data_IF_217130908346
#
_entry.id   IF_217130908346
#
_cell.length_a   1.000
_cell.length_b   1.000
_cell.length_c   1.000
_cell.angle_alpha   90.00
_cell.angle_beta   90.00
_cell.angle_gamma   90.00
#
_symmetry.space_group_name_H-M   'P 1'
#
loop_
_entity.id
_entity.type
_entity.pdbx_description
1 polymer ?
#
# COMPACT_ATOMS: atom_id res chain seq x y z
N UNK A 1 -5.55 16.14 7.93
CA UNK A 1 -3.95 16.17 8.28
C UNK A 1 -3.46 16.63 6.92
N UNK A 2 -2.49 17.26 6.34
CA UNK A 2 -2.10 17.58 5.19
C UNK A 2 -1.31 16.11 4.64
N UNK A 3 -1.30 15.50 3.46
CA UNK A 3 -0.55 14.64 2.62
C UNK A 3 0.57 14.62 2.77
N UNK A 4 1.23 16.03 3.09
CA UNK A 4 2.45 16.09 3.01
C UNK A 4 3.21 15.74 4.80
N UNK A 5 1.94 15.97 5.64
CA UNK A 5 2.49 15.64 6.97
C UNK A 5 2.32 14.56 7.36
N UNK A 6 1.61 13.65 6.81
CA UNK A 6 1.38 11.67 6.72
C UNK A 6 2.27 11.28 5.70
N UNK A 7 2.98 12.12 4.70
CA UNK A 7 3.85 11.41 4.28
C UNK A 7 5.42 11.55 4.98
N UNK A 8 5.54 12.30 5.70
CA UNK A 8 6.54 12.89 6.62
C UNK A 8 6.21 11.21 8.06
N UNK A 9 5.21 11.18 8.67
CA UNK A 9 5.12 10.35 9.34
C UNK A 9 5.65 9.10 9.02
N UNK A 10 4.53 8.55 7.70
CA UNK A 10 4.84 6.98 6.98
C UNK A 10 5.99 7.07 6.77
N UNK A 11 6.94 8.26 5.93
CA UNK A 11 8.46 7.42 5.78
C UNK A 11 9.44 7.44 7.25
N UNK A 12 9.01 8.31 8.28
CA UNK A 12 9.39 8.55 9.47
C UNK A 12 9.14 6.78 10.54
N UNK A 13 8.04 6.09 9.79
CA UNK A 13 8.09 4.74 10.56
C UNK A 13 8.99 3.87 9.60
N UNK A 14 8.39 4.07 8.21
CA UNK A 14 9.51 3.01 7.45
C UNK A 14 11.04 2.79 7.49
N UNK A 15 11.46 4.09 7.87
CA UNK A 15 13.00 4.61 8.15
C UNK A 15 13.42 3.56 9.16
N UNK A 16 12.23 3.69 10.20
CA UNK A 16 12.86 2.92 11.31
C UNK A 16 12.17 1.58 11.92
N UNK A 17 11.76 1.39 10.44
CA UNK A 17 11.09 -0.27 10.06
C UNK A 17 12.41 -1.28 10.95
N UNK A 18 12.29 -2.00 12.31
CA UNK A 18 13.53 -2.79 12.33
C UNK A 18 14.02 -3.97 11.57
N UNK A 19 14.88 -3.66 11.29
CA UNK A 19 15.64 -4.45 9.98
C UNK A 19 15.47 -6.01 9.62
N UNK A 20 14.94 -6.48 10.40
CA UNK A 20 14.63 -8.49 10.91
C UNK A 20 12.88 -8.01 10.52
N UNK A 21 12.22 -6.86 10.19
CA UNK A 21 10.53 -6.92 10.23
C UNK A 21 10.50 -6.55 8.63
N UNK A 22 9.56 -7.45 7.36
CA UNK A 22 9.30 -7.21 6.41
C UNK A 22 8.49 -5.52 6.41
N UNK A 23 8.48 -5.02 4.80
CA UNK A 23 7.26 -4.04 4.87
C UNK A 23 6.32 -4.28 5.64
N UNK A 24 5.65 -5.26 5.38
CA UNK A 24 3.84 -6.04 5.35
C UNK A 24 3.85 -5.93 7.23
N UNK A 25 4.54 -5.46 7.70
CA UNK A 25 4.36 -5.28 9.00
C UNK A 25 4.32 -3.97 9.20
N UNK A 26 4.72 -3.32 8.45
CA UNK A 26 4.13 -1.87 8.73
C UNK A 26 3.08 -1.85 7.91
N UNK A 27 2.16 -2.30 7.28
CA UNK A 27 1.14 -2.28 6.35
C UNK A 27 -0.10 -2.70 7.57
N UNK A 28 -0.15 -3.31 8.24
CA UNK A 28 -0.93 -3.99 9.65
C UNK A 28 -1.11 -2.46 10.35
N UNK A 29 -0.04 -1.87 10.76
CA UNK A 29 -0.12 -0.28 11.24
C UNK A 29 -0.68 0.13 10.55
N UNK A 30 -0.65 0.69 9.22
CA UNK A 30 -1.28 1.22 8.78
C UNK A 30 -2.54 1.28 8.07
N UNK A 31 -3.26 -0.08 8.36
CA UNK A 31 -4.35 -0.35 8.40
C UNK A 31 -5.39 0.09 9.34
N UNK A 32 -4.73 0.12 11.05
CA UNK A 32 -5.40 0.54 11.97
C UNK A 32 -5.46 2.31 11.78
N UNK A 33 -4.30 2.93 11.24
CA UNK A 33 -4.38 4.02 11.15
C UNK A 33 -5.44 5.17 10.46
N UNK A 34 -5.50 4.12 9.16
CA UNK A 34 -6.82 4.70 8.32
C UNK A 34 -8.02 4.82 9.07
N UNK A 35 -8.59 4.15 10.23
CA UNK A 35 -9.61 4.25 10.87
C UNK A 35 -9.24 5.10 11.78
N UNK A 36 -7.92 5.62 12.28
CA UNK A 36 -7.78 6.71 13.37
C UNK A 36 -7.48 8.31 12.85
N UNK A 37 -8.05 8.34 11.42
CA UNK A 37 -7.95 9.24 10.84
C UNK A 37 -9.29 9.60 10.60
N UNK A 38 -9.43 11.41 10.73
CA UNK A 38 -10.76 11.96 10.09
C UNK A 38 -11.43 11.96 8.82
N UNK A 39 -10.08 11.85 7.47
CA UNK A 39 -10.05 11.66 6.47
C UNK A 39 -9.96 10.36 5.59
N UNK A 40 -10.61 9.16 6.68
CA UNK A 40 -10.39 7.74 6.25
C UNK A 40 -9.41 7.04 5.59
N UNK A 41 -8.26 7.98 6.05
CA UNK A 41 -7.08 7.08 5.21
C UNK A 41 -6.91 7.90 4.19
N UNK A 42 -7.11 8.82 3.34
CA UNK A 42 -7.28 9.12 2.40
C UNK A 42 -5.59 9.72 1.91
N UNK A 43 -5.24 10.55 3.00
CA UNK A 43 -4.53 11.19 2.48
C UNK A 43 -2.52 10.00 3.06
N UNK A 44 -3.26 8.80 3.68
CA UNK A 44 -2.24 7.86 3.49
C UNK A 44 -2.06 7.17 2.20
N UNK A 45 -3.33 6.48 1.47
CA UNK A 45 -3.86 5.81 0.13
C UNK A 45 -2.48 6.41 -0.63
N UNK A 46 -3.03 8.20 -0.59
CA UNK A 46 -2.05 8.73 -1.44
C UNK A 46 -0.60 8.30 -1.43
N UNK A 47 -0.19 8.63 0.05
CA UNK A 47 1.41 8.01 -0.31
C UNK A 47 1.79 6.02 0.02
N UNK A 48 0.74 5.99 0.22
CA UNK A 48 0.91 4.25 -0.54
C UNK A 48 1.30 4.14 -1.85
N UNK A 49 0.00 5.07 -2.60
CA UNK A 49 0.22 5.25 -3.89
C UNK A 49 1.38 5.15 -4.63
N UNK A 50 2.33 6.44 -4.10
CA UNK A 50 3.61 6.93 -4.51
C UNK A 50 4.59 5.82 -3.79
N UNK A 51 4.25 4.75 -2.95
CA UNK A 51 5.23 3.72 -2.42
C UNK A 51 4.83 2.67 -3.51
N UNK A 52 4.07 2.49 -4.01
CA UNK A 52 3.93 1.02 -4.82
C UNK A 52 4.48 1.58 -6.25
N UNK A 53 4.50 2.92 -7.01
CA UNK A 53 5.55 3.82 -8.01
C UNK A 53 6.71 3.86 -7.38
N UNK A 54 7.18 3.80 -6.36
CA UNK A 54 8.66 4.13 -6.16
C UNK A 54 9.96 2.99 -5.72
N UNK A 55 10.70 3.28 -5.68
CA UNK A 55 11.80 2.13 -6.20
C UNK A 55 12.07 1.79 -4.94
N UNK A 56 11.96 2.19 -3.30
CA UNK A 56 11.97 1.11 -2.43
C UNK A 56 11.07 0.12 -1.76
N UNK A 57 11.49 -1.25 -1.99
CA UNK A 57 11.19 -2.27 -2.00
C UNK A 57 10.20 -2.29 -0.69
N UNK A 58 10.58 -2.29 0.19
CA UNK A 58 9.54 -2.42 1.87
C UNK A 58 8.73 -1.24 2.23
N UNK A 59 8.94 -0.20 1.64
CA UNK A 59 8.02 0.88 1.27
C UNK A 59 6.57 0.06 0.05
N UNK A 60 6.87 -0.60 -1.04
CA UNK A 60 6.04 -1.07 -1.54
C UNK A 60 5.22 -2.20 -1.22
N UNK A 61 6.20 -2.68 -0.11
CA UNK A 61 5.62 -4.20 0.37
C UNK A 61 4.58 -4.06 1.41
N UNK A 62 4.77 -2.79 2.32
CA UNK A 62 3.98 -1.89 3.30
C UNK A 62 2.33 -1.91 2.79
N UNK A 63 2.73 -0.95 1.50
CA UNK A 63 1.91 -0.23 0.98
C UNK A 63 1.03 -1.64 0.36
N UNK A 64 1.30 -2.52 -0.52
CA UNK A 64 0.68 -3.57 -1.02
C UNK A 64 0.00 -4.39 0.15
N UNK A 65 0.60 -4.40 1.78
CA UNK A 65 -0.23 -5.18 2.68
C UNK A 65 -1.08 -4.30 3.58
N UNK A 66 -1.55 -3.16 3.16
CA UNK A 66 -2.90 -2.52 3.44
C UNK A 66 -4.07 -2.88 2.57
N UNK A 67 -4.73 -3.77 3.65
CA UNK A 67 -6.16 -4.72 3.16
C UNK A 67 -7.50 -3.87 3.81
N UNK A 68 -7.85 -3.33 4.58
CA UNK A 68 -8.98 -2.62 5.08
C UNK A 68 -9.25 -1.81 3.82
N UNK A 69 -8.95 -1.23 2.86
CA UNK A 69 -8.98 -0.33 1.64
C UNK A 69 -8.56 -0.75 0.23
N UNK A 70 -9.72 0.10 -1.04
CA UNK A 70 -8.94 0.04 -2.18
C UNK A 70 -7.66 0.82 -2.34
N UNK A 71 -6.75 0.37 -2.71
CA UNK A 71 -5.35 1.13 -2.59
C UNK A 71 -6.17 2.10 -4.06
N UNK A 72 -6.72 1.28 -5.44
CA UNK A 72 -6.27 2.14 -6.73
C UNK A 72 -8.48 2.27 -7.03
N UNK A 73 -8.74 3.16 -7.75
CA UNK A 73 -10.08 3.37 -8.06
C UNK A 73 -10.94 2.30 -8.79
N UNK A 74 -10.13 2.09 -9.91
CA UNK A 74 -10.39 0.97 -10.91
C UNK A 74 -9.65 -0.33 -11.18
N UNK A 75 -10.48 -0.87 -11.58
CA UNK A 75 -9.38 -2.51 -12.15
C UNK A 75 -8.48 -2.02 -12.52
N UNK A 76 -8.12 -1.21 -14.19
CA UNK A 76 -7.13 -1.47 -14.95
C UNK A 76 -5.89 -0.64 -14.32
N UNK A 77 -5.87 0.72 -13.48
CA UNK A 77 -5.44 0.84 -12.83
C UNK A 77 -4.59 0.17 -11.93
N UNK A 78 -5.30 -0.53 -11.07
CA UNK A 78 -4.56 -1.86 -9.86
C UNK A 78 -3.84 -2.45 -10.54
N UNK A 79 -4.02 -3.21 -11.61
CA UNK A 79 -3.59 -4.24 -12.62
C UNK A 79 -2.15 -3.38 -13.38
N UNK A 80 -2.04 -2.28 -13.67
CA UNK A 80 -1.48 -1.54 -14.27
C UNK A 80 -0.34 -1.64 -13.69
N UNK A 81 -0.38 -0.24 -12.26
CA UNK A 81 0.15 -0.24 -11.29
C UNK A 81 0.93 -1.08 -10.28
N UNK A 82 -0.31 -2.88 -9.80
CA UNK A 82 0.51 -3.96 -9.80
C UNK A 82 1.59 -4.32 -10.05
N UNK A 83 1.10 -4.51 -11.99
CA UNK A 83 1.86 -5.32 -12.65
C UNK A 83 3.09 -4.97 -12.35
N UNK A 84 3.50 -3.30 -12.22
CA UNK A 84 4.49 -2.96 -12.39
C UNK A 84 5.56 -3.04 -11.69
N UNK A 85 4.93 -3.39 -10.21
CA UNK A 85 5.20 -3.68 -9.27
C UNK A 85 5.89 -5.03 -8.82
N UNK A 86 5.14 -5.77 -9.47
CA UNK A 86 5.14 -6.86 -9.67
C UNK A 86 6.20 -7.47 -10.61
N UNK A 87 6.53 -6.77 -11.33
CA UNK A 87 7.68 -6.85 -12.44
C UNK A 87 8.95 -6.60 -11.91
N UNK A 88 8.65 -5.50 -11.30
CA UNK A 88 9.93 -4.37 -10.63
C UNK A 88 10.48 -5.68 -9.41
N UNK A 89 9.86 -6.11 -8.84
CA UNK A 89 10.20 -7.21 -7.41
C UNK A 89 8.98 -8.47 -7.77
N UNK A 90 9.86 -9.36 -8.35
CA UNK A 90 9.00 -10.80 -8.36
C UNK A 90 8.56 -11.24 -6.99
N UNK A 91 8.92 -10.89 -6.18
CA UNK A 91 8.79 -11.32 -4.61
C UNK A 91 7.15 -10.61 -3.94
N UNK A 92 6.90 -9.85 -5.27
CA UNK A 92 5.26 -9.01 -4.38
C UNK A 92 4.25 -9.97 -5.84
N UNK A 93 4.86 -10.64 -6.29
CA UNK A 93 3.40 -11.42 -7.36
C UNK A 93 2.68 -12.23 -6.98
N UNK A 94 2.94 -12.95 -5.66
CA UNK A 94 1.74 -13.75 -4.83
C UNK A 94 1.03 -12.64 -3.99
N UNK A 95 1.46 -11.51 -3.73
CA UNK A 95 0.23 -10.69 -2.89
C UNK A 95 -0.48 -9.82 -4.26
N UNK A 96 -0.29 -9.37 -5.34
CA UNK A 96 -0.28 -8.56 -6.18
C UNK A 96 -1.27 -9.49 -6.75
N UNK A 97 -0.99 -10.62 -7.14
CA UNK A 97 -2.59 -11.65 -7.44
C UNK A 97 -3.62 -11.93 -6.67
N UNK A 98 -3.01 -11.92 -5.42
CA UNK A 98 -4.55 -12.32 -4.49
C UNK A 98 -5.40 -10.60 -4.45
N UNK A 99 -4.38 -9.59 -4.09
CA UNK A 99 -5.16 -8.32 -4.14
C UNK A 99 -6.61 -8.44 -5.69
N UNK A 100 -5.55 -8.59 -7.15
CA UNK A 100 -6.61 -8.52 -8.36
C UNK A 100 -7.65 -9.95 -8.12
N UNK A 101 -7.47 -10.53 -7.13
CA UNK A 101 -8.60 -11.77 -7.41
C UNK A 101 -9.19 -10.97 -6.47
N UNK A 102 -9.11 -10.56 -5.38
CA UNK A 102 -10.36 -10.22 -4.11
C UNK A 102 -11.12 -9.30 -4.55
N UNK A 103 -10.11 -8.27 -5.93
CA UNK A 103 -11.14 -6.91 -6.35
C UNK A 103 -12.38 -7.87 -6.95
N UNK A 104 -12.03 -8.86 -7.80
CA UNK A 104 -12.67 -9.42 -8.58
C UNK A 104 -14.17 -9.89 -7.45
N UNK A 105 -14.26 -10.53 -6.45
CA UNK A 105 -14.77 -11.02 -5.69
C UNK A 105 -15.65 -9.80 -5.13
N UNK A 106 -14.89 -8.49 -4.51
CA UNK A 106 -15.49 -7.75 -3.70
C UNK A 106 -16.51 -6.34 -4.80
N UNK A 107 -16.24 -5.92 -6.16
CA UNK A 107 -16.26 -5.14 -6.89
C UNK A 107 -16.67 -6.29 -8.20
N UNK A 108 -18.03 -6.78 -8.54
CA UNK A 108 -17.97 -7.47 -9.78
C UNK A 108 -18.74 -6.66 -10.30
N UNK A 109 -17.57 -5.44 -11.23
CA UNK A 109 -17.62 -4.61 -12.27
C UNK A 109 -17.28 -5.49 -13.82
#
# INVERSE_FOLDING_TARGET
MSVESMRNIMNGLADRLHAGLPGSALGDVLDQLIYLTDDNGSDLLEVCREWVRGSDFRRADAALSVSEVFLFNTREELETELGAAAERWPELAPRVTKILENWGRIQPG
#
